data_IF_283107682841
#
_entry.id   IF_283107682841
#
_cell.length_a   1.000
_cell.length_b   1.000
_cell.length_c   1.000
_cell.angle_alpha   90.00
_cell.angle_beta   90.00
_cell.angle_gamma   90.00
#
_symmetry.space_group_name_H-M   'P 1'
#
loop_
_entity.id
_entity.type
_entity.pdbx_description
1 polymer ?
#
# COMPACT_ATOMS: atom_id res chain seq x y z
N UNK A 1 -6.14 17.33 9.58
CA UNK A 1 -5.22 16.25 10.46
C UNK A 1 -5.73 15.10 10.50
N UNK A 2 -6.86 15.22 11.46
CA UNK A 2 -7.52 13.88 12.30
C UNK A 2 -8.46 13.21 11.24
N UNK A 3 -9.16 13.93 10.36
CA UNK A 3 -9.52 13.09 8.60
C UNK A 3 -8.58 11.81 8.18
N UNK A 4 -7.90 12.78 8.25
CA UNK A 4 -6.70 11.97 7.34
C UNK A 4 -6.15 10.82 7.94
N UNK A 5 -5.85 10.71 9.24
CA UNK A 5 -5.35 9.89 10.07
C UNK A 5 -6.68 9.10 10.15
N UNK A 6 -7.84 9.20 10.42
CA UNK A 6 -8.80 8.49 10.45
C UNK A 6 -9.20 7.16 8.77
N UNK A 7 -8.74 8.27 8.03
CA UNK A 7 -8.88 7.91 6.29
C UNK A 7 -7.76 6.69 5.98
N UNK A 8 -6.47 7.01 6.47
CA UNK A 8 -5.61 6.23 6.65
C UNK A 8 -5.13 5.09 7.33
N UNK A 9 -5.93 5.21 8.51
CA UNK A 9 -5.81 3.99 9.32
C UNK A 9 -7.10 3.23 9.01
N UNK A 10 -7.56 3.28 8.32
CA UNK A 10 -8.83 2.48 7.89
C UNK A 10 -8.17 1.80 6.85
N UNK A 11 -7.62 2.87 5.60
CA UNK A 11 -6.96 2.38 4.27
C UNK A 11 -5.61 1.11 5.06
N UNK A 12 -4.72 1.42 5.80
CA UNK A 12 -4.29 0.44 6.24
C UNK A 12 -4.64 -0.54 7.11
N UNK A 13 -5.89 -0.47 7.69
CA UNK A 13 -6.34 -2.06 8.44
C UNK A 13 -7.02 -2.47 7.15
N UNK A 14 -7.59 -1.91 6.52
CA UNK A 14 -8.03 -2.69 5.19
C UNK A 14 -7.14 -4.00 4.55
N UNK A 15 -6.21 -3.06 4.47
CA UNK A 15 -5.11 -3.75 3.65
C UNK A 15 -4.13 -4.79 4.60
N UNK A 16 -3.83 -4.79 5.80
CA UNK A 16 -3.81 -5.80 6.54
C UNK A 16 -5.03 -6.90 6.83
N UNK A 17 -6.37 -6.26 6.73
CA UNK A 17 -6.97 -7.56 6.85
C UNK A 17 -7.13 -8.45 5.64
N UNK A 18 -6.49 -7.67 4.33
CA UNK A 18 -6.96 -8.45 3.10
C UNK A 18 -5.52 -9.34 3.22
N UNK A 19 -4.73 -8.97 3.57
CA UNK A 19 -3.36 -9.70 3.47
C UNK A 19 -3.60 -10.84 4.62
N UNK A 20 -3.84 -10.57 5.63
CA UNK A 20 -4.22 -11.97 6.78
C UNK A 20 -5.41 -12.82 6.23
N UNK A 21 -6.17 -12.44 5.25
CA UNK A 21 -6.96 -13.40 4.61
C UNK A 21 -6.18 -14.35 3.46
N UNK A 22 -5.98 -13.50 2.48
CA UNK A 22 -4.60 -14.34 1.64
C UNK A 22 -3.36 -15.47 2.20
N UNK A 23 -2.82 -15.01 3.64
CA UNK A 23 -2.24 -15.36 4.40
C UNK A 23 -2.81 -16.71 4.89
N UNK A 24 -4.26 -16.81 5.01
CA UNK A 24 -5.21 -18.09 5.82
C UNK A 24 -5.55 -18.92 4.54
N UNK A 25 -6.04 -18.43 3.64
CA UNK A 25 -7.04 -18.75 2.42
C UNK A 25 -6.11 -19.47 1.12
N UNK A 26 -5.00 -18.61 0.66
CA UNK A 26 -4.31 -19.15 -0.40
C UNK A 26 -3.08 -20.09 0.15
N UNK A 27 -3.40 -21.57 0.12
CA UNK A 27 -2.65 -22.53 0.51
C UNK A 27 -1.43 -22.56 -0.70
N UNK A 28 -1.57 -22.13 -1.89
CA UNK A 28 -0.59 -22.02 -3.27
C UNK A 28 0.29 -20.97 -2.69
N UNK A 29 0.29 -20.11 -2.04
CA UNK A 29 1.27 -19.30 -1.47
C UNK A 29 2.21 -19.83 -0.25
N UNK A 30 1.78 -20.47 0.35
CA UNK A 30 2.43 -21.47 1.25
C UNK A 30 3.56 -22.41 0.48
N UNK A 31 2.99 -23.25 -0.09
CA UNK A 31 3.32 -24.19 -1.16
C UNK A 31 4.38 -24.15 -1.98
N UNK A 32 3.85 -23.08 -2.80
CA UNK A 32 4.71 -22.61 -4.10
C UNK A 32 6.11 -21.13 -3.51
N UNK A 33 5.79 -20.77 -2.82
CA UNK A 33 6.40 -19.27 -2.77
C UNK A 33 6.62 -19.03 -0.98
N UNK A 34 6.89 -19.39 -0.02
CA UNK A 34 6.86 -19.59 1.21
C UNK A 34 7.59 -18.21 1.63
N UNK A 35 8.52 -17.85 0.85
CA UNK A 35 9.34 -16.35 0.82
C UNK A 35 8.31 -15.00 1.13
N UNK A 36 7.68 -15.20 0.00
CA UNK A 36 6.10 -14.43 -0.27
C UNK A 36 4.98 -13.99 0.69
N UNK A 37 4.87 -15.61 1.27
CA UNK A 37 3.95 -15.75 2.25
C UNK A 37 4.83 -14.74 3.84
N UNK A 38 6.07 -14.93 3.55
CA UNK A 38 6.67 -14.08 5.25
C UNK A 38 6.83 -12.72 5.11
N UNK A 39 6.84 -12.34 3.21
CA UNK A 39 6.93 -10.99 3.32
C UNK A 39 5.60 -10.56 3.25
N UNK A 40 4.55 -11.00 3.07
CA UNK A 40 2.83 -10.37 3.17
C UNK A 40 3.24 -10.18 4.96
N UNK A 41 3.46 -11.45 5.59
CA UNK A 41 3.33 -11.58 6.82
C UNK A 41 3.95 -9.90 7.75
N UNK A 42 5.09 -9.81 7.13
CA UNK A 42 5.59 -8.86 7.63
C UNK A 42 4.96 -7.57 6.95
N UNK A 43 4.62 -7.35 5.86
CA UNK A 43 3.94 -5.85 5.50
C UNK A 43 2.44 -6.33 6.30
N UNK A 44 1.86 -7.58 6.55
CA UNK A 44 0.49 -6.89 7.36
C UNK A 44 1.00 -6.51 8.83
N UNK A 45 2.13 -6.92 9.53
CA UNK A 45 2.69 -6.45 11.03
C UNK A 45 2.94 -4.77 10.63
N UNK A 46 3.41 -4.83 9.63
CA UNK A 46 4.01 -2.82 9.29
C UNK A 46 2.43 -2.17 9.08
N UNK A 47 1.81 -2.43 8.85
CA UNK A 47 0.50 -2.02 8.26
C UNK A 47 -0.48 -1.41 9.49
N UNK A 48 -0.54 -2.92 10.37
CA UNK A 48 -1.19 -2.60 11.63
C UNK A 48 -0.22 -1.49 12.90
N UNK A 49 1.11 -1.26 12.61
CA UNK A 49 2.58 -0.75 13.45
C UNK A 49 2.39 0.36 13.03
N UNK A 50 1.98 0.76 11.58
CA UNK A 50 1.58 2.32 11.36
C UNK A 50 0.54 2.64 11.82
N UNK A 51 -0.32 1.91 11.42
CA UNK A 51 -1.78 2.46 12.26
C UNK A 51 -1.82 3.57 13.42
N UNK A 52 -0.84 2.85 14.40
CA UNK A 52 -0.65 2.83 15.77
C UNK A 52 0.62 4.47 15.54
N UNK A 53 1.34 4.63 14.78
CA UNK A 53 2.21 5.01 14.37
C UNK A 53 1.21 6.37 13.87
N UNK A 54 0.37 6.53 12.99
CA UNK A 54 -0.31 7.67 12.53
C UNK A 54 -0.91 8.29 13.51
N UNK A 55 -1.39 7.97 14.85
CA UNK A 55 -1.88 8.13 15.95
C UNK A 55 -1.13 9.21 16.73
N UNK A 56 0.26 8.64 16.99
CA UNK A 56 1.55 9.10 17.59
C UNK A 56 2.26 10.08 16.84
N UNK A 57 3.31 9.33 15.85
CA UNK A 57 4.02 10.36 15.39
C UNK A 57 3.35 10.61 13.65
N UNK A 58 2.78 11.32 14.05
CA UNK A 58 1.96 11.20 11.95
C UNK A 58 2.68 11.89 11.17
N UNK A 59 4.22 12.36 11.22
CA UNK A 59 4.57 12.31 10.38
C UNK A 59 5.71 10.98 9.42
N UNK A 60 6.54 11.03 10.51
CA UNK A 60 7.37 9.43 10.25
C UNK A 60 6.13 8.24 10.15
N UNK A 61 5.34 8.38 10.56
CA UNK A 61 3.83 7.03 9.82
C UNK A 61 3.56 7.78 8.11
N UNK A 62 3.49 8.78 7.76
CA UNK A 62 2.82 9.26 6.70
C UNK A 62 4.24 8.67 5.75
N UNK A 63 5.42 9.05 6.14
CA UNK A 63 6.90 8.81 5.28
C UNK A 63 6.62 6.75 5.31
N UNK A 64 6.54 6.36 6.27
CA UNK A 64 6.98 4.95 6.63
C UNK A 64 5.34 4.71 5.60
N UNK A 65 4.32 5.00 5.74
CA UNK A 65 3.58 4.34 5.47
C UNK A 65 3.61 4.71 3.50
N UNK A 66 3.70 5.57 3.03
CA UNK A 66 4.70 6.03 1.38
C UNK A 66 5.39 4.69 1.02
N UNK A 67 6.40 4.63 2.00
CA UNK A 67 7.30 3.78 1.78
C UNK A 67 7.42 1.93 2.01
N UNK A 68 6.28 1.53 2.56
CA UNK A 68 6.02 0.19 2.85
C UNK A 68 4.63 -0.22 1.63
N UNK A 69 4.15 1.18 1.30
CA UNK A 69 2.66 1.23 0.15
C UNK A 69 3.57 0.54 -1.36
N UNK A 70 4.73 1.67 -1.55
CA UNK A 70 5.64 1.86 -2.07
C UNK A 70 5.98 0.36 -2.70
N UNK A 71 6.86 -0.03 -1.61
CA UNK A 71 7.63 -1.75 -1.22
C UNK A 71 7.02 -2.98 -1.64
N UNK A 72 5.76 -2.53 -1.17
CA UNK A 72 4.68 -3.58 -1.72
C UNK A 72 4.00 -3.40 -2.76
N UNK A 73 3.42 -2.47 -3.34
CA UNK A 73 3.22 -1.91 -4.43
C UNK A 73 4.55 -2.59 -5.57
N UNK A 74 5.38 -2.81 -5.69
CA UNK A 74 6.82 -3.09 -6.33
C UNK A 74 6.76 -4.89 -6.32
N UNK A 75 6.41 -5.30 -5.22
CA UNK A 75 6.54 -6.58 -4.68
C UNK A 75 5.33 -7.24 -5.61
N UNK A 76 4.08 -6.53 -5.21
CA UNK A 76 3.11 -7.52 -6.32
C UNK A 76 3.15 -7.05 -7.75
N UNK A 77 3.80 -6.20 -8.46
CA UNK A 77 3.76 -5.98 -9.54
C UNK A 77 5.29 -6.81 -10.36
N UNK A 78 6.14 -7.20 -9.80
CA UNK A 78 6.92 -8.19 -9.62
C UNK A 78 6.44 -9.47 -10.09
N UNK A 79 5.37 -9.66 -8.36
CA UNK A 79 4.64 -11.00 -8.71
C UNK A 79 4.06 -11.22 -10.33
N UNK A 80 3.13 -10.11 -11.14
CA UNK A 80 2.68 -10.21 -12.34
C UNK A 80 3.20 -10.68 -13.38
N UNK A 81 4.74 -9.92 -13.28
CA UNK A 81 5.40 -9.62 -14.28
C UNK A 81 6.14 -10.88 -14.02
N UNK A 82 6.86 -11.43 -13.39
CA UNK A 82 8.35 -12.21 -12.90
C UNK A 82 7.68 -13.28 -11.65
N UNK A 83 6.45 -13.48 -10.97
CA UNK A 83 6.78 -14.04 -10.09
C UNK A 83 6.46 -15.48 -10.12
N UNK A 84 5.92 -15.83 -11.33
CA UNK A 84 6.15 -17.24 -11.85
C UNK A 84 6.17 -18.55 -11.30
N UNK A 85 5.70 -19.36 -10.53
CA UNK A 85 6.71 -20.43 -10.08
C UNK A 85 7.03 -21.48 -11.46
N UNK A 86 8.26 -22.18 -11.04
CA UNK A 86 9.11 -22.89 -12.01
C UNK A 86 8.27 -24.19 -12.57
N UNK A 87 8.42 -24.17 -13.79
CA UNK A 87 7.38 -25.01 -14.85
C UNK A 87 5.97 -24.85 -14.83
N UNK A 88 5.31 -23.51 -14.12
CA UNK A 88 4.37 -22.82 -14.52
C UNK A 88 4.02 -21.88 -16.09
N UNK A 89 3.65 -22.03 -16.59
CA UNK A 89 3.24 -20.81 -17.95
C UNK A 89 2.68 -19.52 -17.30
N UNK A 90 3.74 -17.90 -17.35
CA UNK A 90 3.47 -16.69 -16.85
C UNK A 90 2.10 -16.47 -17.18
N UNK A 91 1.49 -16.86 -17.91
CA UNK A 91 0.01 -16.29 -18.75
C UNK A 91 -1.11 -16.97 -17.75
N UNK A 92 -0.73 -17.81 -17.19
CA UNK A 92 -1.91 -19.03 -16.29
C UNK A 92 -1.23 -18.28 -14.67
N UNK A 93 -0.46 -18.29 -14.06
CA UNK A 93 0.31 -17.34 -13.07
C UNK A 93 -0.48 -16.22 -13.11
N UNK A 94 -0.36 -15.35 -13.90
CA UNK A 94 -0.21 -14.06 -13.98
C UNK A 94 -2.38 -13.95 -14.19
N UNK A 95 -3.26 -14.98 -14.83
CA UNK A 95 -4.58 -14.88 -14.45
C UNK A 95 -4.98 -15.53 -13.10
N UNK A 96 -4.41 -16.30 -12.70
CA UNK A 96 -4.58 -16.54 -11.36
C UNK A 96 -4.38 -15.48 -10.76
N UNK A 97 -3.45 -14.65 -10.08
CA UNK A 97 -3.44 -13.06 -9.31
C UNK A 97 -4.10 -12.23 -10.00
N UNK A 98 -4.33 -12.05 -10.96
CA UNK A 98 -5.10 -11.03 -11.48
C UNK A 98 -7.12 -11.16 -11.12
N UNK A 99 -7.18 -12.84 -11.29
CA UNK A 99 -8.39 -13.44 -10.82
C UNK A 99 -8.58 -13.59 -9.43
N UNK A 100 -7.98 -13.15 -8.67
CA UNK A 100 -8.07 -13.42 -6.98
C UNK A 100 -7.94 -12.15 -6.72
N UNK A 101 -10.00 -11.77 -6.30
CA UNK A 101 -10.30 -10.63 -5.35
C UNK A 101 -9.65 -9.72 -4.43
N UNK A 102 -8.63 -11.13 -3.70
CA UNK A 102 -8.10 -10.63 -2.48
C UNK A 102 -6.28 -10.22 -2.95
N UNK A 103 -5.83 -10.41 -3.63
CA UNK A 103 -5.05 -10.27 -4.53
C UNK A 103 -4.89 -8.59 -5.21
N UNK A 104 -5.76 -8.62 -6.02
CA UNK A 104 -6.55 -7.13 -6.67
C UNK A 104 -7.07 -6.34 -5.50
N UNK A 105 -7.68 -6.53 -4.55
CA UNK A 105 -8.08 -6.04 -3.60
C UNK A 105 -6.47 -5.46 -2.82
N UNK A 106 -5.66 -5.70 -2.57
CA UNK A 106 -4.60 -5.52 -1.72
C UNK A 106 -3.73 -4.68 -2.53
N UNK A 107 -4.16 -4.82 -4.00
CA UNK A 107 -2.99 -3.66 -4.84
C UNK A 107 -3.63 -2.32 -4.87
N UNK A 108 -5.13 -2.50 -4.76
CA UNK A 108 -5.66 -1.33 -4.76
C UNK A 108 -5.91 -0.34 -3.74
N UNK A 109 -5.82 -1.15 -2.90
CA UNK A 109 -5.17 -0.61 -1.56
C UNK A 109 -3.81 -0.02 -1.39
N UNK A 110 -2.56 -0.39 -2.06
CA UNK A 110 -1.33 0.03 -1.60
C UNK A 110 -1.81 1.44 -2.46
N UNK A 111 -2.20 1.52 -4.10
CA UNK A 111 -2.51 2.37 -4.68
C UNK A 111 -3.15 3.91 -4.02
N UNK A 112 -4.05 2.86 -3.22
CA UNK A 112 -4.92 4.49 -2.03
C UNK A 112 -4.02 5.12 -1.00
N UNK A 113 -3.49 4.25 -0.55
CA UNK A 113 -2.01 4.74 0.56
C UNK A 113 -1.38 5.42 0.21
N UNK A 114 -0.74 5.47 -1.00
CA UNK A 114 0.23 6.09 -1.51
C UNK A 114 -0.10 7.35 -2.12
N UNK A 115 -2.02 7.29 -2.48
CA UNK A 115 -2.42 8.47 -3.26
C UNK A 115 -2.72 9.22 -2.04
N UNK A 116 -3.09 8.91 -1.01
CA UNK A 116 -3.82 9.52 0.63
C UNK A 116 -2.44 10.27 0.81
N UNK A 117 -1.03 9.36 0.92
CA UNK A 117 0.17 9.81 1.67
C UNK A 117 0.61 10.92 0.85
N UNK A 118 0.82 11.17 -0.38
CA UNK A 118 1.22 11.84 -1.42
C UNK A 118 0.48 13.09 -1.70
N UNK A 119 -1.09 12.70 -1.54
CA UNK A 119 -2.06 13.86 -1.49
C UNK A 119 -2.25 15.33 -0.22
N UNK A 120 -1.65 14.00 1.34
CA UNK A 120 -1.67 14.83 2.66
C UNK A 120 -0.04 15.73 2.57
N UNK A 121 0.54 15.36 1.76
CA UNK A 121 2.25 15.92 1.15
C UNK A 121 2.24 17.04 0.71
N UNK A 122 1.50 17.11 -0.43
CA UNK A 122 1.38 17.91 -1.49
C UNK A 122 0.42 18.89 -1.40
N UNK A 123 -0.79 18.93 -1.18
CA UNK A 123 -1.70 19.93 -0.85
C UNK A 123 -1.46 21.08 -0.23
N UNK A 124 -0.67 21.16 0.89
CA UNK A 124 -0.14 22.19 1.62
C UNK A 124 1.08 23.16 0.90
N UNK A 125 1.56 22.59 0.06
CA UNK A 125 2.52 23.25 -0.62
C UNK A 125 2.18 23.71 -2.16
N UNK A 126 1.22 23.23 -2.92
CA UNK A 126 0.32 23.93 -3.89
C UNK A 126 -0.58 25.18 -3.25
N UNK A 127 -0.93 25.04 -1.94
CA UNK A 127 -1.89 25.95 -1.80
C UNK A 127 -0.80 27.40 -1.21
N UNK A 128 -0.13 27.40 -0.98
CA UNK A 128 1.34 28.23 -0.45
C UNK A 128 1.93 28.71 -1.35
N UNK A 129 2.02 28.09 -2.77
CA UNK A 129 2.50 29.25 -3.78
C UNK A 129 1.63 29.96 -4.78
N UNK A 130 0.06 29.41 -4.48
CA UNK A 130 -1.19 30.83 -5.28
C UNK A 130 -1.03 31.70 -4.52
N UNK A 131 -1.17 31.53 -2.87
CA UNK A 131 -1.30 32.90 -2.15
C UNK A 131 -0.03 33.70 -2.24
N UNK A 132 1.26 33.62 -2.34
CA UNK A 132 2.27 34.14 -2.62
C UNK A 132 2.16 34.85 -4.08
N UNK A 133 2.06 33.84 -5.28
CA UNK A 133 1.61 35.20 -6.53
C UNK A 133 0.35 35.85 -6.79
N UNK A 134 -0.68 35.68 -5.73
CA UNK A 134 -1.56 37.00 -5.86
C UNK A 134 -1.05 37.95 -4.85
N UNK A 135 -0.11 37.80 -3.98
CA UNK A 135 0.39 38.94 -3.56
C UNK A 135 1.91 40.20 -4.03
N UNK A 136 2.23 39.57 -4.99
CA UNK A 136 2.88 40.08 -6.27
C UNK A 136 2.34 40.81 -6.67
N UNK A 137 1.11 40.40 -7.13
CA UNK A 137 0.33 41.87 -7.91
C UNK A 137 -0.48 42.59 -7.28
N UNK A 138 -0.28 43.16 -6.40
CA UNK A 138 -0.88 44.28 -5.39
C UNK A 138 0.22 45.06 -4.88
N UNK A 139 0.88 45.53 -5.56
CA UNK A 139 2.12 46.61 -5.63
C UNK A 139 2.01 47.40 -6.67
#
# INVERSE_FOLDING_TARGET
MRIVRLILSAALGASAMVGIQILATDYWLWSASPTHAYGLMAFVALDLALIVGVWRLTRLALFGALLTATVQLMAMLGDIIAGEPAGLPAAVFRNYLLADTAYVGLLITQGLIMAITIGTWALPHLHGHWLASLKIFRK
#
